data_IF_429476677332
#
_entry.id   IF_429476677332
#
_cell.length_a   1.000
_cell.length_b   1.000
_cell.length_c   1.000
_cell.angle_alpha   90.00
_cell.angle_beta   90.00
_cell.angle_gamma   90.00
#
_symmetry.space_group_name_H-M   'P 1'
#
loop_
_entity.id
_entity.type
_entity.pdbx_description
1 polymer ?
#
# COMPACT_ATOMS: atom_id res chain seq x y z
N UNK A 1 -19.75 -1.88 -8.33
CA UNK A 1 -19.55 -3.40 -9.08
C UNK A 1 -20.56 -3.01 -10.22
N UNK A 2 -20.78 -3.70 -11.22
CA UNK A 2 -21.65 -4.29 -11.86
C UNK A 2 -21.83 -6.12 -11.67
N UNK A 3 -23.23 -5.69 -11.73
CA UNK A 3 -23.89 -7.73 -11.68
C UNK A 3 -24.48 -8.05 -12.90
N UNK A 4 -24.48 -8.95 -12.76
CA UNK A 4 -25.03 -9.95 -13.98
C UNK A 4 -26.39 -10.52 -13.41
N UNK A 5 -26.93 -11.27 -14.20
CA UNK A 5 -28.18 -11.65 -13.94
C UNK A 5 -28.18 -13.03 -12.36
N UNK A 6 -27.28 -13.32 -12.47
CA UNK A 6 -27.38 -14.65 -10.94
C UNK A 6 -26.04 -13.68 -9.62
N UNK A 7 -26.20 -12.59 -10.03
CA UNK A 7 -26.19 -11.67 -8.92
C UNK A 7 -24.25 -11.59 -8.79
N UNK A 8 -23.77 -12.73 -9.91
CA UNK A 8 -21.94 -12.38 -9.57
C UNK A 8 -21.75 -11.04 -10.02
N UNK A 9 -20.32 -10.78 -9.82
CA UNK A 9 -19.40 -9.16 -9.94
C UNK A 9 -18.70 -9.48 -11.41
N UNK A 10 -19.46 -8.94 -12.03
CA UNK A 10 -18.91 -8.49 -13.77
C UNK A 10 -17.43 -7.79 -13.96
N UNK A 11 -17.66 -6.91 -12.26
CA UNK A 11 -16.63 -5.44 -13.29
C UNK A 11 -16.85 -4.50 -11.90
N UNK A 12 -15.49 -4.15 -11.50
CA UNK A 12 -15.09 -3.41 -10.05
C UNK A 12 -14.96 -2.29 -10.75
N UNK A 13 -14.80 -0.95 -10.64
CA UNK A 13 -14.94 0.12 -10.88
C UNK A 13 -14.43 1.33 -10.04
N UNK A 14 -13.38 2.29 -9.85
CA UNK A 14 -13.46 4.15 -9.51
C UNK A 14 -13.47 4.95 -10.16
N UNK A 15 -14.18 5.78 -9.67
CA UNK A 15 -14.91 7.31 -10.13
C UNK A 15 -14.72 8.37 -9.79
N UNK A 16 -14.35 9.23 -10.31
CA UNK A 16 -14.26 10.25 -8.56
C UNK A 16 -15.80 11.23 -9.30
N UNK A 17 -15.93 10.72 -10.29
CA UNK A 17 -17.85 11.22 -10.24
C UNK A 17 -19.03 10.14 -11.34
N UNK A 18 -19.34 9.61 -10.13
CA UNK A 18 -20.37 8.34 -10.57
C UNK A 18 -21.41 8.51 -11.49
N UNK A 19 -21.83 9.55 -11.23
CA UNK A 19 -22.95 10.35 -12.47
C UNK A 19 -22.80 10.06 -13.95
N UNK A 20 -21.68 10.65 -13.98
CA UNK A 20 -20.82 10.88 -15.40
C UNK A 20 -20.22 9.64 -15.76
N UNK A 21 -19.94 8.92 -14.77
CA UNK A 21 -19.03 7.12 -15.16
C UNK A 21 -20.43 6.28 -15.90
N UNK A 22 -21.55 6.11 -15.32
CA UNK A 22 -22.61 5.90 -15.55
C UNK A 22 -23.57 6.43 -16.66
N UNK A 23 -23.67 7.53 -17.23
CA UNK A 23 -23.90 8.09 -18.19
C UNK A 23 -22.92 7.93 -19.33
N UNK A 24 -22.07 7.86 -19.47
CA UNK A 24 -21.11 7.01 -20.25
C UNK A 24 -21.59 5.92 -20.61
N UNK A 25 -21.17 4.89 -19.68
CA UNK A 25 -21.39 3.86 -19.90
C UNK A 25 -22.83 3.54 -20.67
N UNK A 26 -24.18 4.12 -20.67
CA UNK A 26 -25.58 3.99 -21.02
C UNK A 26 -25.49 4.84 -22.20
N UNK A 27 -24.67 5.58 -22.37
CA UNK A 27 -24.83 6.39 -23.80
C UNK A 27 -23.75 5.60 -24.87
N UNK A 28 -22.74 4.72 -24.51
CA UNK A 28 -22.18 3.88 -25.39
C UNK A 28 -20.73 4.99 -25.39
N UNK A 29 -20.77 6.29 -24.70
CA UNK A 29 -19.42 7.03 -24.87
C UNK A 29 -17.90 6.18 -24.60
N UNK A 30 -17.04 6.36 -25.43
CA UNK A 30 -15.85 6.03 -24.73
C UNK A 30 -15.35 4.64 -25.25
N UNK A 31 -16.49 3.39 -25.13
CA UNK A 31 -16.44 2.45 -25.28
C UNK A 31 -15.56 1.31 -26.44
N UNK A 32 -14.44 2.07 -26.88
CA UNK A 32 -13.64 1.54 -28.36
C UNK A 32 -13.35 -0.13 -28.25
N UNK A 33 -14.25 -1.31 -27.37
CA UNK A 33 -13.99 -2.69 -27.30
C UNK A 33 -15.07 -3.55 -27.11
N UNK A 34 -15.34 -4.05 -27.66
CA UNK A 34 -16.07 -5.21 -27.69
C UNK A 34 -16.33 -6.32 -26.06
N UNK A 35 -15.38 -5.93 -25.35
CA UNK A 35 -15.20 -6.39 -24.03
C UNK A 35 -16.36 -5.16 -23.11
N UNK A 36 -15.99 -4.32 -23.32
CA UNK A 36 -17.10 -3.37 -22.48
C UNK A 36 -18.17 -3.22 -22.95
N UNK A 37 -18.83 -3.53 -24.07
CA UNK A 37 -19.94 -3.53 -24.64
C UNK A 37 -20.61 -4.79 -23.70
N UNK A 38 -20.08 -5.63 -24.13
CA UNK A 38 -20.49 -7.04 -23.87
C UNK A 38 -20.56 -6.74 -21.77
N UNK A 39 -19.88 -6.14 -21.53
CA UNK A 39 -19.91 -6.43 -20.08
C UNK A 39 -21.66 -5.40 -19.55
N UNK A 40 -21.39 -3.99 -20.37
CA UNK A 40 -22.63 -3.59 -20.21
C UNK A 40 -24.24 -3.93 -20.43
N UNK A 41 -24.23 -5.30 -21.37
CA UNK A 41 -25.02 -5.69 -21.67
C UNK A 41 -25.56 -7.21 -20.82
N UNK A 42 -24.52 -7.66 -20.56
CA UNK A 42 -24.59 -8.53 -19.18
C UNK A 42 -25.15 -7.87 -17.83
N UNK A 43 -24.76 -7.12 -17.46
CA UNK A 43 -24.87 -6.07 -16.08
C UNK A 43 -26.79 -5.69 -16.20
N UNK A 44 -27.02 -6.50 -15.34
CA UNK A 44 -28.96 -6.01 -14.57
C UNK A 44 -28.69 -5.29 -13.33
N UNK A 45 -27.37 -5.13 -12.74
CA UNK A 45 -27.57 -4.35 -11.58
C UNK A 45 -26.50 -3.74 -11.56
N UNK A 46 -26.28 -2.07 -10.52
CA UNK A 46 -25.05 -1.63 -10.24
C UNK A 46 -25.06 -1.75 -8.74
N UNK A 47 -24.35 -1.65 -7.94
CA UNK A 47 -24.00 -1.16 -6.63
C UNK A 47 -23.06 -0.12 -6.41
N UNK A 48 -22.98 0.39 -5.74
CA UNK A 48 -21.96 1.85 -5.69
C UNK A 48 -21.44 1.98 -4.13
N UNK A 49 -20.12 2.37 -3.25
CA UNK A 49 -19.74 2.73 -2.59
C UNK A 49 -19.21 4.13 -2.49
N UNK A 50 -19.37 4.80 -2.01
CA UNK A 50 -18.73 5.95 -1.56
C UNK A 50 -17.44 6.21 -0.61
N UNK A 51 -16.50 6.69 -1.31
CA UNK A 51 -15.14 6.75 -0.17
C UNK A 51 -14.87 8.63 0.32
N UNK A 52 -14.36 8.68 1.04
CA UNK A 52 -13.66 9.61 1.40
C UNK A 52 -13.11 10.98 0.53
N UNK A 53 -11.75 9.54 0.11
CA UNK A 53 -10.67 10.14 -0.28
C UNK A 53 -10.63 9.34 -1.89
N UNK A 54 -10.31 9.57 -3.28
CA UNK A 54 -9.67 8.87 -4.03
C UNK A 54 -9.07 7.48 -3.38
N UNK A 55 -8.05 8.09 -2.65
CA UNK A 55 -6.75 6.82 -2.31
C UNK A 55 -8.00 5.69 -1.60
N UNK A 56 -8.53 6.07 -0.99
CA UNK A 56 -9.31 4.96 -0.27
C UNK A 56 -10.32 4.44 -1.75
N UNK A 57 -10.56 4.98 -2.89
CA UNK A 57 -11.06 3.99 -3.47
C UNK A 57 -10.36 3.20 -4.25
N UNK A 58 -9.44 3.34 -4.59
CA UNK A 58 -8.55 3.00 -5.40
C UNK A 58 -7.93 1.47 -4.51
N UNK A 59 -7.80 1.88 -3.32
CA UNK A 59 -7.58 0.57 -2.53
C UNK A 59 -8.64 -0.05 -2.48
N UNK A 60 -9.84 0.10 -2.37
CA UNK A 60 -11.21 -0.93 -2.33
C UNK A 60 -11.40 -1.40 -3.75
N UNK A 61 -11.15 0.07 -4.72
CA UNK A 61 -11.58 -1.30 -6.17
C UNK A 61 -10.58 -2.34 -6.08
N UNK A 62 -8.99 -2.13 -6.17
CA UNK A 62 -7.86 -3.16 -6.05
C UNK A 62 -8.30 -4.27 -5.36
N UNK A 63 -8.95 -4.28 -3.53
CA UNK A 63 -9.13 -5.18 -2.72
C UNK A 63 -10.28 -5.76 -3.55
N UNK A 64 -11.45 -5.17 -4.16
CA UNK A 64 -12.40 -5.57 -4.49
C UNK A 64 -12.17 -6.52 -5.57
N UNK A 65 -11.03 -6.11 -6.58
CA UNK A 65 -10.64 -7.17 -7.68
C UNK A 65 -9.92 -8.08 -7.62
N UNK A 66 -9.00 -8.23 -6.49
CA UNK A 66 -8.17 -9.38 -5.97
C UNK A 66 -8.84 -10.38 -5.57
N UNK A 67 -10.21 -9.95 -4.54
CA UNK A 67 -11.13 -10.88 -3.66
C UNK A 67 -12.18 -11.32 -4.84
N UNK A 68 -12.72 -10.65 -5.55
CA UNK A 68 -14.18 -11.01 -6.20
C UNK A 68 -13.47 -11.44 -7.81
N UNK A 69 -12.10 -11.59 -8.20
CA UNK A 69 -11.75 -11.60 -9.96
C UNK A 69 -12.77 -11.69 -10.59
N UNK A 70 -13.36 -10.23 -11.23
CA UNK A 70 -14.22 -9.89 -11.73
C UNK A 70 -13.75 -10.44 -13.37
N UNK A 71 -14.97 -11.13 -14.06
CA UNK A 71 -14.54 -11.40 -15.45
C UNK A 71 -14.10 -10.29 -16.33
N UNK A 72 -14.42 -8.96 -16.38
CA UNK A 72 -14.43 -8.22 -16.83
C UNK A 72 -13.57 -7.06 -16.84
N UNK A 73 -12.63 -7.60 -15.18
CA UNK A 73 -11.76 -6.27 -15.36
C UNK A 73 -10.63 -6.81 -15.58
N UNK A 74 -9.23 -6.52 -16.21
CA UNK A 74 -8.33 -6.84 -16.62
C UNK A 74 -7.49 -7.44 -15.45
N UNK A 75 -7.06 -8.43 -14.69
CA UNK A 75 -6.41 -9.43 -13.53
C UNK A 75 -4.94 -8.78 -14.31
N UNK A 76 -4.44 -7.87 -13.20
CA UNK A 76 -2.82 -7.27 -13.65
C UNK A 76 -2.46 -8.26 -13.15
N UNK A 77 -2.06 -9.63 -13.90
CA UNK A 77 -1.01 -10.78 -13.63
C UNK A 77 -0.05 -10.40 -12.74
N UNK A 78 0.80 -9.38 -12.84
CA UNK A 78 1.79 -8.73 -12.13
C UNK A 78 1.15 -8.22 -10.21
N UNK A 79 1.53 -9.46 -9.05
CA UNK A 79 1.12 -9.37 -8.28
C UNK A 79 1.66 -7.82 -7.18
N UNK A 80 2.07 -7.13 -7.97
CA UNK A 80 2.24 -5.99 -7.65
C UNK A 80 1.38 -5.20 -6.15
N UNK A 81 1.55 -6.04 -5.23
CA UNK A 81 0.53 -5.58 -4.02
C UNK A 81 1.12 -4.05 -3.67
N UNK A 82 0.07 -3.70 -2.82
CA UNK A 82 0.44 -2.30 -2.64
C UNK A 82 1.86 -2.49 -1.66
N UNK A 83 2.41 -1.51 -1.61
CA UNK A 83 3.42 -1.15 -0.44
C UNK A 83 3.17 -0.80 0.70
N UNK A 84 4.22 -1.20 1.77
CA UNK A 84 3.84 -1.15 3.20
C UNK A 84 5.22 -0.76 3.56
N UNK A 85 4.94 -0.11 5.23
CA UNK A 85 6.19 0.39 5.58
C UNK A 85 5.87 -1.27 6.53
N UNK A 86 7.15 -1.76 6.95
CA UNK A 86 8.09 -3.15 7.74
C UNK A 86 8.75 -1.55 8.91
N UNK A 87 7.88 -2.29 10.23
CA UNK A 87 8.87 -2.51 11.35
C UNK A 87 9.40 -3.69 11.41
N UNK A 88 10.71 -3.84 11.68
CA UNK A 88 10.99 -5.51 11.61
C UNK A 88 11.41 -5.90 13.02
N UNK A 89 10.74 -7.18 13.07
CA UNK A 89 11.35 -7.93 14.90
C UNK A 89 11.60 -8.94 14.76
N UNK A 90 12.57 -9.13 13.71
CA UNK A 90 13.63 -10.04 13.62
C UNK A 90 15.32 -9.63 13.89
N UNK A 91 15.36 -8.18 14.53
CA UNK A 91 17.24 -8.13 15.10
C UNK A 91 16.55 -6.96 16.29
N UNK A 92 17.69 -7.40 16.33
CA UNK A 92 17.93 -6.47 18.31
C UNK A 92 17.40 -5.30 17.87
N UNK A 93 18.12 -4.35 17.25
CA UNK A 93 17.42 -3.06 17.09
C UNK A 93 16.46 -3.27 15.66
N UNK A 94 15.08 -2.98 15.49
CA UNK A 94 13.87 -2.65 14.73
C UNK A 94 14.36 -1.55 14.04
N UNK A 95 14.21 -2.15 12.40
CA UNK A 95 14.66 -0.92 11.58
C UNK A 95 13.32 -0.59 10.82
N UNK A 96 12.95 0.15 9.94
CA UNK A 96 12.30 0.91 9.22
C UNK A 96 12.32 0.69 7.77
N UNK A 97 11.26 0.02 7.22
CA UNK A 97 11.40 -0.38 5.82
C UNK A 97 10.32 -0.43 4.91
N UNK A 98 10.83 0.02 3.71
CA UNK A 98 9.71 0.42 2.75
C UNK A 98 9.54 -1.75 2.05
N UNK A 99 8.23 -1.58 2.40
CA UNK A 99 8.13 -3.46 1.75
C UNK A 99 7.26 -3.98 0.71
N UNK A 100 7.42 -4.59 -0.63
CA UNK A 100 6.08 -4.96 -1.16
C UNK A 100 6.44 -6.78 -1.46
N UNK A 101 5.07 -6.89 -1.54
CA UNK A 101 5.37 -8.54 -1.76
C UNK A 101 4.56 -9.34 -1.02
N UNK A 102 4.59 -10.61 -0.36
CA UNK A 102 4.37 -11.53 0.40
C UNK A 102 4.70 -11.27 1.97
N UNK A 103 4.00 -10.82 3.18
CA UNK A 103 4.75 -10.25 4.85
C UNK A 103 5.27 -11.85 5.08
N UNK A 104 6.19 -12.13 4.33
CA UNK A 104 6.99 -13.28 4.90
C UNK A 104 8.12 -13.24 6.00
N UNK A 105 8.53 -11.59 6.46
CA UNK A 105 9.86 -11.27 7.10
C UNK A 105 8.73 -10.72 8.43
N UNK A 106 9.59 -10.92 9.53
CA UNK A 106 8.75 -11.17 10.82
C UNK A 106 8.94 -9.50 11.31
N UNK A 107 7.70 -9.19 11.90
CA UNK A 107 7.25 -7.83 12.25
C UNK A 107 6.24 -7.18 12.17
N UNK A 108 6.04 -5.69 12.23
CA UNK A 108 4.95 -5.63 11.90
C UNK A 108 4.33 -4.34 10.69
N UNK A 109 3.44 -4.70 9.32
CA UNK A 109 3.34 -4.20 8.59
C UNK A 109 2.25 -2.97 8.73
N UNK A 110 2.63 -1.84 8.26
CA UNK A 110 1.33 -0.71 8.46
C UNK A 110 1.08 0.06 7.08
N UNK A 111 -0.08 -0.13 6.99
CA UNK A 111 -0.31 -0.02 5.45
C UNK A 111 -1.81 -0.46 4.86
N UNK A 112 -2.09 -0.44 3.41
CA UNK A 112 -1.73 -0.77 2.12
C UNK A 112 -1.31 0.73 2.07
N UNK A 113 -0.10 1.35 1.21
CA UNK A 113 -0.22 2.91 0.38
C UNK A 113 -0.40 3.04 -0.66
N UNK A 114 -1.11 3.60 -0.95
CA UNK A 114 -1.53 4.18 -2.75
C UNK A 114 -0.27 4.05 -3.34
N UNK A 115 0.57 4.78 -2.55
CA UNK A 115 2.09 4.28 -3.93
C UNK A 115 3.36 4.71 -3.42
N UNK A 116 4.44 4.16 -3.70
CA UNK A 116 6.05 4.13 -3.12
C UNK A 116 6.45 5.61 -2.26
N UNK A 117 6.18 6.55 -3.49
CA UNK A 117 6.36 8.16 -2.43
C UNK A 117 5.87 8.44 -1.31
N UNK A 118 4.53 7.95 -0.94
CA UNK A 118 3.65 8.22 0.34
C UNK A 118 4.62 6.99 1.30
N UNK A 119 5.10 6.22 1.07
CA UNK A 119 6.30 5.53 1.86
C UNK A 119 7.06 6.27 2.16
N UNK A 120 7.89 6.60 1.15
CA UNK A 120 9.06 7.13 1.39
C UNK A 120 8.95 8.26 2.35
N UNK A 121 8.09 9.12 2.14
CA UNK A 121 7.28 10.54 3.27
C UNK A 121 7.34 10.21 4.49
N UNK A 122 6.30 9.17 4.74
CA UNK A 122 6.42 8.61 5.78
C UNK A 122 7.46 8.21 6.43
N UNK A 123 8.22 7.27 5.77
CA UNK A 123 9.59 6.77 6.60
C UNK A 123 10.12 8.05 7.21
N UNK A 124 10.75 8.81 6.21
CA UNK A 124 11.47 9.94 6.49
C UNK A 124 10.56 10.64 7.51
N UNK A 125 9.42 10.81 7.67
CA UNK A 125 9.05 11.76 8.90
C UNK A 125 9.32 11.29 10.16
N UNK A 126 8.83 9.62 10.17
CA UNK A 126 9.15 8.51 11.34
C UNK A 126 10.50 8.72 11.67
N UNK A 127 11.31 8.68 11.01
CA UNK A 127 12.82 8.71 10.79
C UNK A 127 13.31 10.35 11.58
N UNK A 128 12.70 11.21 11.64
CA UNK A 128 12.96 12.71 12.06
C UNK A 128 12.48 12.88 13.39
N UNK A 129 11.36 12.15 13.97
CA UNK A 129 10.31 12.09 15.10
C UNK A 129 11.40 11.36 15.65
N UNK A 130 11.27 9.93 15.69
CA UNK A 130 11.70 8.63 16.35
C UNK A 130 12.87 8.07 16.31
N UNK A 131 14.08 8.44 15.49
CA UNK A 131 15.83 8.18 15.18
C UNK A 131 15.55 6.67 14.79
N UNK A 132 14.67 6.01 14.64
CA UNK A 132 14.51 4.52 13.92
C UNK A 132 15.67 4.69 12.55
N UNK A 133 16.33 3.26 13.04
CA UNK A 133 17.14 2.96 11.77
C UNK A 133 16.62 2.41 10.55
N UNK A 134 17.08 2.80 9.85
CA UNK A 134 16.56 2.13 7.97
C UNK A 134 17.84 1.83 7.17
N UNK A 135 18.75 1.06 7.76
CA UNK A 135 19.72 0.51 7.42
C UNK A 135 19.50 -0.92 7.31
N UNK A 136 20.11 -1.66 6.49
CA UNK A 136 20.11 -3.20 6.63
C UNK A 136 20.75 -4.07 7.34
N UNK A 137 20.42 -5.08 7.83
CA UNK A 137 21.00 -5.70 8.98
C UNK A 137 22.67 -5.84 8.46
N UNK A 138 23.13 -6.18 7.28
CA UNK A 138 24.35 -6.56 7.72
C UNK A 138 25.58 -5.05 7.58
N UNK A 139 24.65 -3.57 7.01
CA UNK A 139 25.30 -2.89 6.98
C UNK A 139 25.15 -2.09 8.52
N UNK A 140 24.23 -2.36 9.53
CA UNK A 140 24.34 -2.50 11.20
C UNK A 140 26.04 -3.25 11.58
N UNK A 141 25.32 -4.38 10.80
CA UNK A 141 26.95 -5.41 11.55
C UNK A 141 28.12 -4.73 11.45
N UNK A 142 28.09 -4.06 10.31
CA UNK A 142 29.51 -3.86 9.98
C UNK A 142 30.01 -2.77 10.49
N UNK A 143 29.69 -1.95 11.49
CA UNK A 143 29.65 -0.18 11.70
C UNK A 143 30.21 -0.47 12.78
N UNK A 144 31.57 0.38 12.77
CA UNK A 144 32.37 0.55 13.89
C UNK A 144 32.43 2.18 14.14
N UNK A 145 31.59 3.19 13.42
CA UNK A 145 31.47 4.41 13.99
C UNK A 145 29.94 5.32 13.38
N UNK A 146 29.29 5.74 13.95
CA UNK A 146 28.03 6.56 13.62
C UNK A 146 28.22 6.72 12.16
N UNK A 147 26.85 6.74 11.55
CA UNK A 147 26.88 7.18 10.08
C UNK A 147 25.95 8.54 9.78
N UNK A 148 26.37 8.91 8.55
CA UNK A 148 25.44 10.05 8.16
C UNK A 148 24.27 9.96 8.65
N UNK A 149 23.39 9.33 8.77
CA UNK A 149 21.88 9.41 9.42
C UNK A 149 21.83 9.77 10.77
N UNK A 150 23.12 9.39 11.62
CA UNK A 150 23.35 9.42 12.74
C UNK A 150 23.87 11.65 12.73
N UNK A 151 24.54 11.73 12.29
CA UNK A 151 25.22 13.26 12.43
C UNK A 151 23.79 14.24 11.54
N UNK A 152 22.60 13.94 10.62
CA UNK A 152 21.80 14.51 10.75
C UNK A 152 20.31 14.64 11.54
N UNK A 153 20.63 13.87 12.42
CA UNK A 153 19.89 13.36 13.59
C UNK A 153 18.43 12.44 12.94
N UNK A 154 18.74 11.65 11.82
CA UNK A 154 18.21 10.57 11.79
C UNK A 154 17.99 9.25 12.00
N UNK A 155 18.76 8.74 13.02
CA UNK A 155 19.02 7.65 13.49
C UNK A 155 19.84 7.58 14.85
N UNK A 156 19.14 7.13 15.74
CA UNK A 156 19.88 7.08 17.14
C UNK A 156 20.99 5.82 17.26
N UNK A 157 21.55 5.66 16.29
CA UNK A 157 22.89 4.73 15.87
C UNK A 157 22.91 3.49 17.01
N UNK A 158 22.45 2.77 17.51
CA UNK A 158 22.14 1.79 18.09
C UNK A 158 23.38 0.62 17.43
N UNK A 159 23.80 0.73 16.34
CA UNK A 159 24.22 0.14 15.56
C UNK A 159 26.04 0.32 16.69
N UNK A 160 26.25 1.61 17.09
CA UNK A 160 27.84 1.96 17.62
C UNK A 160 27.57 2.01 18.88
N UNK A 161 26.26 2.10 19.96
CA UNK A 161 25.65 2.13 20.90
C UNK A 161 25.87 3.70 21.23
N UNK A 162 25.38 4.14 20.71
CA UNK A 162 25.43 5.84 20.97
C UNK A 162 23.44 5.96 21.64
N UNK A 163 23.08 4.81 21.52
CA UNK A 163 21.83 4.58 22.40
C UNK A 163 21.66 3.50 22.78
N UNK A 164 21.47 3.42 24.20
CA UNK A 164 21.14 1.96 24.71
C UNK A 164 19.92 1.56 24.38
N UNK A 165 20.02 -0.11 24.36
CA UNK A 165 18.98 -1.15 23.77
C UNK A 165 17.73 -0.87 24.15
N UNK A 166 17.25 -1.11 25.71
CA UNK A 166 16.42 -0.04 26.27
C UNK A 166 15.67 1.13 26.03
N UNK A 167 16.77 1.92 25.92
CA UNK A 167 15.81 3.67 25.14
C UNK A 167 15.76 3.43 23.92
N UNK A 168 16.67 2.93 22.78
CA UNK A 168 15.72 2.24 21.48
C UNK A 168 14.67 1.29 21.39
N UNK A 169 14.52 0.91 22.49
CA UNK A 169 13.28 -0.16 22.09
C UNK A 169 11.96 0.82 22.74
N UNK A 170 12.44 1.83 23.72
CA UNK A 170 11.64 2.59 23.81
C UNK A 170 11.23 3.37 22.63
N UNK A 171 11.78 4.24 21.88
CA UNK A 171 11.82 5.12 20.64
C UNK A 171 11.01 3.96 19.50
N UNK A 172 11.05 2.68 19.11
CA UNK A 172 10.54 1.59 18.66
C UNK A 172 8.61 1.74 19.04
N UNK A 173 8.62 1.71 20.48
CA UNK A 173 7.27 1.98 21.09
C UNK A 173 6.44 2.77 20.61
N UNK A 174 7.21 3.75 20.65
CA UNK A 174 6.67 5.06 20.18
C UNK A 174 6.76 5.50 18.67
N UNK A 175 6.83 4.50 17.93
CA UNK A 175 6.78 4.49 16.44
C UNK A 175 5.56 3.90 15.96
#
# INVERSE_FOLDING_TARGET
RMLGASGDVLYVGKAKNLRNRVQNYARGIGHGGNRTARMIAETTQMEFVTTHTETEALLLEANLIKRLRPRFNVLIRDDKSFPYILLSGDHEAPGLFKFRGARSRKGDYYGPFANAGSVNVTINALQRIFLIRTCTDSFYANRTRPCLLHQIMRCAAPCTGEVSADDYAELVKQT
#
